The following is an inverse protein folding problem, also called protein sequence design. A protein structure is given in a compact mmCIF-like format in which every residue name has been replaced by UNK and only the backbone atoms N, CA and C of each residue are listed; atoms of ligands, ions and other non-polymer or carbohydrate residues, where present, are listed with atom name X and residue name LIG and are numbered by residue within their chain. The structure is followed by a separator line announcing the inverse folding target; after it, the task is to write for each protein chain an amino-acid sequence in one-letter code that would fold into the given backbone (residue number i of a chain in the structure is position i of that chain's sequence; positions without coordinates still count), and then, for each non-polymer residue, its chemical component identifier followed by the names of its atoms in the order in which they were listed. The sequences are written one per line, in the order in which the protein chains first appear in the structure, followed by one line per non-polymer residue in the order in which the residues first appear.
data_IF_981020060889
#
_entry.id   IF_981020060889
#
_cell.length_a   1.000
_cell.length_b   1.000
_cell.length_c   1.000
_cell.angle_alpha   90.00
_cell.angle_beta   90.00
_cell.angle_gamma   90.00
#
_symmetry.space_group_name_H-M   'P 1'
#
loop_
_entity.id
_entity.type
_entity.pdbx_description
1 polymer ?
#
# COMPACT_ATOMS: atom_id res chain seq x y z
N UNK A 1 6.48 5.43 -8.52
CA UNK A 1 7.14 6.13 -7.53
C UNK A 1 8.18 5.35 -6.55
N UNK A 2 8.80 5.90 -5.81
CA UNK A 2 9.72 5.00 -5.19
C UNK A 2 9.56 3.82 -4.23
N UNK A 3 10.57 3.65 -3.27
CA UNK A 3 10.30 2.38 -1.99
C UNK A 3 9.15 2.91 -1.37
N UNK A 4 7.91 2.59 -0.67
CA UNK A 4 6.97 3.31 0.15
C UNK A 4 5.96 4.35 -0.69
N UNK A 5 6.63 4.23 -1.93
CA UNK A 5 6.27 5.80 -2.26
C UNK A 5 5.16 5.49 -3.13
N UNK A 6 3.84 4.49 -2.75
CA UNK A 6 2.76 4.55 -3.28
C UNK A 6 1.83 3.78 -2.24
N UNK A 7 0.28 3.30 -2.31
CA UNK A 7 -0.53 3.04 -1.97
C UNK A 7 -0.57 1.30 -2.01
N UNK A 8 -0.65 0.75 -0.91
CA UNK A 8 -1.38 -0.81 -1.07
C UNK A 8 -2.38 -1.10 0.09
N UNK A 9 -3.31 -1.80 -0.82
CA UNK A 9 -4.95 -2.23 -0.19
C UNK A 9 -4.40 -4.24 0.39
N UNK A 10 -5.34 -4.46 1.36
CA UNK A 10 -5.14 -6.04 1.73
C UNK A 10 -6.27 -5.95 1.92
N UNK A 11 -6.66 -7.32 1.57
CA UNK A 11 -7.97 -8.23 1.94
C UNK A 11 -7.69 -9.37 3.30
N UNK A 12 -8.06 -9.89 4.37
CA UNK A 12 -7.16 -10.80 5.19
C UNK A 12 -8.40 -12.21 5.02
N UNK A 13 -7.66 -13.36 5.36
CA UNK A 13 -8.60 -14.45 5.97
C UNK A 13 -7.46 -15.50 5.86
N UNK A 14 -6.78 -15.15 7.12
CA UNK A 14 -5.92 -16.10 7.95
C UNK A 14 -6.01 -16.92 8.55
N UNK A 15 -5.07 -18.19 8.45
CA UNK A 15 -4.99 -19.15 9.05
C UNK A 15 -4.79 -18.83 10.70
N UNK A 16 -4.08 -17.79 11.30
CA UNK A 16 -3.95 -17.62 13.02
C UNK A 16 -3.50 -16.15 12.34
N UNK A 17 -3.52 -15.54 13.84
CA UNK A 17 -2.43 -14.30 14.03
C UNK A 17 -1.59 -14.17 15.10
N UNK A 18 -0.90 -12.95 14.95
CA UNK A 18 0.66 -12.89 16.07
C UNK A 18 -0.38 -12.28 17.69
N UNK A 19 -1.30 -12.22 17.40
CA UNK A 19 -2.49 -11.34 18.63
C UNK A 19 -4.05 -11.69 18.79
N UNK A 20 -4.77 -12.08 19.89
CA UNK A 20 -5.72 -12.12 19.78
C UNK A 20 -6.66 -11.03 19.09
N UNK A 21 -6.24 -9.67 18.91
CA UNK A 21 -6.71 -8.45 18.52
C UNK A 21 -6.47 -8.32 17.45
N UNK A 22 -5.43 -8.58 16.81
CA UNK A 22 -5.07 -8.81 15.07
C UNK A 22 -6.25 -9.22 14.37
N UNK A 23 -7.11 -8.56 12.99
CA UNK A 23 -7.88 -9.49 12.61
C UNK A 23 -7.42 -10.33 11.80
N UNK A 24 -8.22 -11.08 11.73
CA UNK A 24 -8.41 -12.63 10.81
C UNK A 24 -8.73 -12.70 9.93
N UNK A 25 -9.93 -11.84 9.62
CA UNK A 25 -10.57 -12.01 8.38
C UNK A 25 -10.59 -10.28 7.88
N UNK A 26 -10.84 -10.07 6.71
CA UNK A 26 -11.55 -8.47 6.14
C UNK A 26 -12.51 -8.50 5.35
N UNK A 27 -13.76 -8.30 5.21
CA UNK A 27 -15.12 -8.48 4.34
C UNK A 27 -14.65 -7.99 3.11
N UNK A 28 -13.27 -7.05 2.77
CA UNK A 28 -13.23 -5.87 1.88
C UNK A 28 -11.69 -5.72 1.96
N UNK A 29 -11.30 -5.00 0.84
CA UNK A 29 -10.26 -4.32 0.71
C UNK A 29 -10.23 -3.23 1.64
N UNK A 30 -8.82 -3.19 2.54
CA UNK A 30 -8.64 -1.80 3.38
C UNK A 30 -7.42 -1.27 3.25
N UNK A 31 -6.95 0.14 3.26
CA UNK A 31 -5.55 0.74 3.18
C UNK A 31 -4.43 0.01 3.83
N UNK A 32 -3.86 -0.49 3.70
CA UNK A 32 -2.78 -1.73 4.49
C UNK A 32 -1.25 -0.39 4.34
N UNK A 33 -1.42 0.47 3.52
CA UNK A 33 0.02 1.09 3.37
C UNK A 33 -0.56 2.31 2.74
N UNK A 34 -0.56 3.68 3.45
CA UNK A 34 -0.34 4.15 4.38
C UNK A 34 -1.38 3.92 5.21
N UNK A 35 -1.41 3.88 6.41
CA UNK A 35 -2.37 3.82 7.72
C UNK A 35 -1.97 3.97 8.67
N UNK A 36 -1.60 5.28 9.49
CA UNK A 36 -1.09 5.54 11.03
C UNK A 36 -1.78 4.86 11.71
N UNK A 37 -2.81 4.36 12.04
CA UNK A 37 -3.71 3.53 13.29
C UNK A 37 -3.09 2.53 13.28
N UNK A 38 -2.42 1.62 11.72
CA UNK A 38 -2.07 0.30 11.89
C UNK A 38 -0.50 0.33 12.27
N UNK A 39 0.15 1.42 12.65
CA UNK A 39 1.86 1.46 13.10
C UNK A 39 1.77 2.16 14.35
N UNK A 40 0.63 2.38 15.32
CA UNK A 40 0.82 2.54 16.56
C UNK A 40 1.38 1.13 17.59
N UNK A 41 1.78 1.33 18.59
CA UNK A 41 2.14 0.40 19.65
C UNK A 41 1.05 -0.83 19.44
N UNK A 42 1.81 -2.10 19.62
CA UNK A 42 1.06 -3.26 19.14
C UNK A 42 0.49 -3.32 18.28
N UNK A 43 -0.61 -2.37 17.59
CA UNK A 43 -0.82 -2.86 16.03
C UNK A 43 -0.28 -2.81 15.40
N UNK A 44 1.62 -1.91 15.41
CA UNK A 44 2.39 -2.39 13.94
C UNK A 44 2.52 -3.79 14.23
N UNK A 45 2.55 -5.01 15.05
CA UNK A 45 2.64 -6.40 15.02
C UNK A 45 1.65 -7.00 14.33
N UNK A 46 0.92 -6.28 14.13
CA UNK A 46 -0.90 -6.65 13.17
C UNK A 46 -0.10 -6.33 11.62
N UNK A 47 0.27 -5.06 11.65
CA UNK A 47 0.26 -4.87 10.27
C UNK A 47 1.76 -5.19 9.82
N UNK A 48 3.20 -5.57 10.60
CA UNK A 48 3.96 -6.50 10.30
C UNK A 48 3.63 -8.09 9.23
N UNK A 49 2.90 -8.76 10.37
CA UNK A 49 2.57 -9.81 9.59
C UNK A 49 1.53 -10.16 8.87
N UNK A 50 1.00 -8.98 8.23
CA UNK A 50 0.13 -8.59 7.14
C UNK A 50 0.89 -8.32 6.09
N UNK A 51 2.12 -6.98 6.43
CA UNK A 51 2.74 -6.77 5.30
C UNK A 51 3.78 -7.34 4.91
N UNK A 52 4.35 -8.01 5.31
CA UNK A 52 5.28 -9.11 5.46
C UNK A 52 5.06 -10.21 3.84
N UNK A 53 6.52 -10.32 3.11
CA UNK A 53 7.00 -11.41 2.54
C UNK A 53 7.27 -12.72 2.55
N UNK A 54 6.12 -13.93 2.52
CA UNK A 54 7.60 -15.26 2.52
C UNK A 54 8.03 -15.18 1.54
N UNK A 55 9.60 -15.73 1.27
CA UNK A 55 10.70 -16.60 0.52
C UNK A 55 10.02 -17.87 0.86
N UNK A 56 10.08 -17.99 -0.50
CA UNK A 56 10.17 -19.90 -0.80
C UNK A 56 11.59 -19.96 -1.67
N UNK A 57 12.54 -20.67 -0.78
CA UNK A 57 13.68 -21.08 -0.97
C UNK A 57 14.47 -21.70 -1.89
N UNK A 58 12.94 -22.67 -3.00
CA UNK A 58 13.21 -23.48 -4.30
C UNK A 58 12.96 -22.56 -5.44
N UNK A 59 11.67 -21.76 -5.47
CA UNK A 59 11.47 -20.84 -6.46
C UNK A 59 11.85 -19.65 -6.36
N UNK A 60 12.90 -19.40 -5.07
CA UNK A 60 13.34 -18.18 -5.54
C UNK A 60 12.57 -17.01 -5.17
N UNK A 61 11.37 -17.13 -5.21
CA UNK A 61 10.45 -16.66 -5.22
C UNK A 61 9.49 -15.91 -3.90
N UNK A 62 8.82 -14.55 -3.60
CA UNK A 62 7.97 -14.18 -2.53
C UNK A 62 6.22 -14.04 -2.97
N UNK A 63 5.86 -14.69 -2.00
CA UNK A 63 4.60 -14.75 -1.78
C UNK A 63 4.15 -13.55 -0.74
N UNK A 64 2.68 -13.16 -0.39
CA UNK A 64 1.86 -12.66 0.31
C UNK A 64 2.17 -13.67 1.61
N UNK A 65 1.85 -12.91 2.95
CA UNK A 65 1.91 -13.84 4.19
C UNK A 65 0.47 -14.73 3.80
N UNK A 66 0.27 -15.87 5.18
CA UNK A 66 -0.68 -16.76 4.11
C UNK A 66 -1.93 -16.38 4.75
N UNK A 67 -3.12 -16.28 3.74
CA UNK A 67 -4.47 -15.68 3.68
C UNK A 67 -4.39 -14.42 3.76
N UNK A 68 -3.40 -13.59 3.12
CA UNK A 68 -3.34 -11.85 2.98
C UNK A 68 -3.36 -11.96 1.52
N UNK A 69 -4.28 -11.30 0.70
CA UNK A 69 -4.33 -11.11 -0.64
C UNK A 69 -3.99 -9.39 -0.67
N UNK A 70 -2.97 -8.42 -1.33
CA UNK A 70 -2.67 -7.59 -1.22
C UNK A 70 -2.71 -7.20 -3.06
N UNK A 71 -3.62 -5.73 -3.18
CA UNK A 71 -3.60 -5.21 -4.45
C UNK A 71 -3.40 -3.77 -4.57
N UNK A 72 -2.79 -3.43 -5.60
CA UNK A 72 -1.93 -1.13 -5.95
C UNK A 72 -3.20 -0.92 -6.54
N UNK A 73 -3.88 0.11 -5.70
CA UNK A 73 -5.06 0.67 -6.19
C UNK A 73 -4.77 1.92 -6.98
N UNK A 74 -5.66 2.19 -7.85
CA UNK A 74 -5.28 3.69 -8.57
C UNK A 74 -4.05 3.60 -9.85
N UNK A 75 -4.16 2.38 -10.51
CA UNK A 75 -3.15 2.55 -11.68
C UNK A 75 -3.60 3.32 -12.88
N UNK A 76 -2.54 4.14 -13.33
CA UNK A 76 -3.03 4.78 -14.19
C UNK A 76 -4.04 6.91 -13.86
N UNK A 77 -4.67 6.34 -12.55
CA UNK A 77 -3.98 7.42 -11.96
C UNK A 77 -3.34 8.14 -11.27
N UNK A 78 -3.01 9.38 -10.58
CA UNK A 78 -2.38 10.11 -9.39
C UNK A 78 -2.53 9.84 -8.33
N UNK A 79 -3.61 9.49 -7.55
CA UNK A 79 -3.81 9.59 -6.27
C UNK A 79 -3.04 9.16 -5.27
N UNK A 80 -3.12 7.56 -5.74
CA UNK A 80 -2.08 6.44 -4.73
C UNK A 80 -0.63 6.74 -5.25
N UNK A 81 -0.22 7.99 -5.45
CA UNK A 81 0.99 8.19 -5.16
C UNK A 81 1.49 9.66 -4.80
N UNK A 82 0.37 10.46 -5.27
CA UNK A 82 0.34 12.39 -4.82
C UNK A 82 0.58 12.27 -2.96
N UNK A 83 -0.86 11.38 -2.66
CA UNK A 83 -0.96 10.69 -0.88
C UNK A 83 -0.51 9.71 -0.46
N UNK A 84 0.30 8.76 0.22
CA UNK A 84 0.73 7.81 0.09
C UNK A 84 -0.45 7.07 0.92
N UNK A 85 -1.36 8.38 2.10
CA UNK A 85 -2.22 8.22 3.26
C UNK A 85 -3.99 8.27 2.45
N UNK A 86 -4.65 7.81 2.45
CA UNK A 86 -6.01 7.95 1.44
C UNK A 86 -6.07 9.41 2.16
N UNK A 87 -6.03 9.27 3.79
CA UNK A 87 -6.55 10.18 4.41
C UNK A 87 -6.14 11.75 3.76
N UNK A 88 -4.93 11.73 3.31
CA UNK A 88 -4.81 12.64 2.56
C UNK A 88 -3.61 13.71 3.86
N UNK A 89 -3.65 13.09 4.75
CA UNK A 89 -2.41 14.21 5.80
C UNK A 89 -0.93 14.72 5.58
N UNK A 90 -0.89 15.54 5.78
CA UNK A 90 -0.08 16.33 5.16
C UNK A 90 1.60 15.52 5.70
N UNK A 91 1.90 14.64 6.58
CA UNK A 91 3.61 13.78 6.81
C UNK A 91 3.15 12.49 5.61
N UNK A 92 1.83 12.95 4.77
CA UNK A 92 1.92 11.46 3.87
C UNK A 92 2.30 12.32 2.46
N UNK A 93 1.84 13.09 2.21
CA UNK A 93 2.32 13.71 0.97
C UNK A 93 3.75 13.75 0.35
N UNK A 94 3.09 13.04 -0.92
CA UNK A 94 4.68 12.52 -1.74
C UNK A 94 4.55 13.27 -2.81
N UNK A 95 3.80 12.77 -4.06
CA UNK A 95 4.36 13.31 -5.62
C UNK A 95 3.15 14.50 -5.77
N UNK A 96 2.15 15.11 -4.43
CA UNK A 96 1.34 16.06 -4.70
C UNK A 96 1.54 17.30 -5.34
N UNK A 97 2.94 17.68 -4.50
CA UNK A 97 3.50 18.90 -5.12
C UNK A 97 3.78 19.30 -6.38
N UNK A 98 4.48 17.68 -7.00
CA UNK A 98 4.66 17.51 -8.11
C UNK A 98 3.53 17.48 -9.69
N UNK A 99 2.94 16.75 -9.10
CA UNK A 99 1.60 17.13 -9.45
C UNK A 99 0.49 18.10 -9.86
N UNK A 100 1.13 18.76 -8.80
CA UNK A 100 -0.06 20.04 -8.90
C UNK A 100 1.01 21.53 -9.52
N UNK A 101 1.95 21.19 -9.79
CA UNK A 101 3.25 21.85 -10.53
C UNK A 101 2.57 21.82 -12.29
N UNK A 102 2.52 20.25 -12.39
CA UNK A 102 2.27 20.05 -13.88
C UNK A 102 0.62 20.11 -14.14
N UNK A 103 -0.58 20.11 -12.99
CA UNK A 103 -1.25 20.81 -13.60
C UNK A 103 -1.52 21.98 -13.92
N UNK A 104 -0.77 23.10 -12.75
CA UNK A 104 -0.66 24.80 -13.55
C UNK A 104 0.22 24.63 -14.69
N UNK A 105 0.61 23.92 -15.58
CA UNK A 105 1.86 24.06 -16.41
C UNK A 105 -0.02 23.00 -17.65
N UNK A 106 -0.86 23.25 -17.75
CA UNK A 106 -1.92 22.51 -18.39
C UNK A 106 -1.98 21.05 -18.95
N UNK A 107 -1.38 19.69 -17.54
CA UNK A 107 -1.54 18.50 -17.57
C UNK A 107 -2.85 18.39 -17.02
N UNK A 108 -3.42 17.44 -16.73
CA UNK A 108 -4.45 16.32 -16.17
C UNK A 108 -4.33 15.42 -15.80
N UNK A 109 -4.59 14.88 -14.97
CA UNK A 109 -4.66 13.76 -13.85
C UNK A 109 -5.59 12.80 -14.47
N UNK A 110 -4.79 11.64 -14.58
CA UNK A 110 -5.49 10.26 -15.26
C UNK A 110 -5.95 10.52 -16.80
N UNK A 111 -4.99 11.38 -17.30
CA UNK A 111 -5.09 11.89 -19.16
C UNK A 111 -3.62 11.57 -19.45
N UNK A 112 -2.91 12.80 -19.83
CA UNK A 112 -1.59 12.96 -19.35
C UNK A 112 -1.07 13.32 -18.61
N UNK A 113 -1.09 13.03 -17.23
CA UNK A 113 -0.29 12.90 -16.41
C UNK A 113 -0.79 11.41 -15.64
N UNK A 114 -0.30 10.24 -15.63
CA UNK A 114 -0.61 9.47 -14.74
C UNK A 114 0.67 8.82 -13.93
N UNK A 115 -0.22 7.81 -13.00
CA UNK A 115 0.53 7.24 -11.66
C UNK A 115 0.69 5.60 -12.34
N UNK A 116 2.26 5.25 -12.20
CA UNK A 116 2.16 3.69 -12.25
C UNK A 116 2.54 3.13 -11.34
N UNK A 117 2.41 3.23 -9.99
CA UNK A 117 1.79 2.63 -9.01
C UNK A 117 2.44 1.03 -8.76
N UNK A 118 3.34 0.38 -7.98
CA UNK A 118 3.04 -1.08 -7.77
C UNK A 118 4.00 -1.25 -6.75
N UNK A 119 3.86 -2.76 -6.67
CA UNK A 119 3.67 -3.35 -5.34
C UNK A 119 5.58 -3.86 -4.76
N UNK A 120 5.75 -2.76 -4.00
CA UNK A 120 7.20 -2.25 -3.85
C UNK A 120 7.98 -2.91 -2.91
N UNK A 121 7.67 -3.75 -2.41
CA UNK A 121 8.02 -5.01 -1.81
C UNK A 121 8.82 -6.22 -2.21
N UNK A 122 8.63 -6.26 -4.14
CA UNK A 122 8.70 -7.09 -4.54
C UNK A 122 9.92 -6.33 -5.80
N UNK A 123 10.98 -7.15 -5.48
CA UNK A 123 11.98 -7.34 -7.21
C UNK A 123 11.17 -7.45 -8.49
N UNK A 124 11.33 -6.72 -9.95
CA UNK A 124 11.20 -7.27 -10.96
C UNK A 124 11.49 -8.63 -11.25
#
# INVERSE_FOLDING_TARGET
PGNGGSQIEAKLDKPEVVHYFCDRKTEDYFSLWLNLALLVPYAVDCWTDNMRLVYDNVTRKTSNAPGVFTRIPNFGNTTAIEFIDPSQLAVSKYFSELANDLILRGYRRGIDLRGAPYDFRKSP
#
